data_IF_977897907180
#
_entry.id   IF_977897907180
#
_cell.length_a   1.000
_cell.length_b   1.000
_cell.length_c   1.000
_cell.angle_alpha   90.00
_cell.angle_beta   90.00
_cell.angle_gamma   90.00
#
_symmetry.space_group_name_H-M   'P 1'
#
loop_
_entity.id
_entity.type
_entity.pdbx_description
1 polymer ?
#
# COMPACT_ATOMS: atom_id res chain seq x y z
N UNK A 1 1.15 32.42 -25.14
CA UNK A 1 1.19 30.85 -24.63
C UNK A 1 2.33 30.99 -23.33
N UNK A 2 1.55 30.96 -21.73
CA UNK A 2 2.59 30.82 -21.09
C UNK A 2 3.51 29.30 -21.31
N UNK A 3 4.70 29.70 -20.61
CA UNK A 3 5.66 28.64 -20.88
C UNK A 3 5.46 27.87 -19.24
N UNK A 4 4.43 27.45 -18.51
CA UNK A 4 4.55 27.14 -17.14
C UNK A 4 6.31 26.23 -17.09
N UNK A 5 6.94 26.78 -16.10
CA UNK A 5 8.38 26.23 -15.99
C UNK A 5 8.05 24.32 -15.42
N UNK A 6 8.05 23.91 -16.55
CA UNK A 6 8.12 21.93 -16.08
C UNK A 6 9.06 21.42 -15.34
N UNK A 7 8.54 21.79 -14.02
CA UNK A 7 9.22 21.19 -12.70
C UNK A 7 9.40 19.90 -12.88
N UNK A 8 10.33 19.16 -12.99
CA UNK A 8 11.08 17.94 -13.56
C UNK A 8 10.46 16.61 -12.17
N UNK A 9 10.06 15.89 -12.14
CA UNK A 9 9.62 14.79 -11.12
C UNK A 9 10.67 14.86 -10.56
N UNK A 10 10.30 15.04 -9.33
CA UNK A 10 11.90 14.29 -7.80
C UNK A 10 12.33 13.10 -8.24
N UNK A 11 13.93 12.61 -8.19
CA UNK A 11 14.39 11.57 -8.49
C UNK A 11 13.97 10.73 -7.33
N UNK A 12 13.90 9.30 -7.80
CA UNK A 12 13.60 8.26 -6.58
C UNK A 12 14.05 7.65 -6.52
N UNK A 13 15.57 7.93 -6.25
CA UNK A 13 16.75 6.70 -6.30
C UNK A 13 16.64 5.73 -5.34
N UNK A 14 16.27 4.58 -5.89
CA UNK A 14 16.25 2.90 -4.73
C UNK A 14 17.42 2.69 -3.98
N UNK A 15 18.64 2.50 -4.38
CA UNK A 15 19.94 3.15 -3.67
C UNK A 15 19.88 3.56 -2.11
N UNK A 16 19.40 4.52 -2.13
CA UNK A 16 19.11 5.19 -0.95
C UNK A 16 18.23 5.17 -0.24
N UNK A 17 17.23 4.20 -0.12
CA UNK A 17 16.41 3.76 0.38
C UNK A 17 15.37 2.91 0.65
N UNK A 18 16.63 1.87 0.22
CA UNK A 18 16.66 0.38 0.03
C UNK A 18 15.58 -0.73 0.72
N UNK A 19 16.35 -0.24 2.20
CA UNK A 19 16.08 -1.04 3.49
C UNK A 19 15.04 -0.67 4.00
N UNK A 20 14.52 0.62 3.88
CA UNK A 20 13.46 1.33 3.99
C UNK A 20 11.87 0.77 3.26
N UNK A 21 12.26 0.79 2.37
CA UNK A 21 10.92 0.24 0.88
C UNK A 21 11.07 -1.30 1.17
N UNK A 22 11.89 -2.25 1.19
CA UNK A 22 11.86 -3.86 2.07
C UNK A 22 10.90 -3.91 2.44
N UNK A 23 11.60 -2.56 3.95
CA UNK A 23 10.77 -3.39 5.04
C UNK A 23 9.30 -2.61 5.07
N UNK A 24 8.91 -1.85 4.42
CA UNK A 24 7.81 -1.42 3.94
C UNK A 24 6.84 -2.56 3.34
N UNK A 25 7.37 -2.97 2.29
CA UNK A 25 6.93 -3.67 1.44
C UNK A 25 6.78 -5.25 1.91
N UNK A 26 7.76 -5.85 2.66
CA UNK A 26 7.63 -6.62 3.82
C UNK A 26 6.09 -6.88 4.95
N UNK A 27 5.85 -5.48 5.22
CA UNK A 27 5.19 -4.87 6.56
C UNK A 27 3.88 -5.21 5.70
N UNK A 28 3.61 -4.45 4.44
CA UNK A 28 2.49 -4.20 3.68
C UNK A 28 2.06 -5.83 3.06
N UNK A 29 2.83 -6.83 2.78
CA UNK A 29 2.58 -8.12 2.73
C UNK A 29 2.35 -9.15 4.40
N UNK A 30 2.69 -9.07 4.80
CA UNK A 30 2.18 -9.72 6.24
C UNK A 30 0.08 -8.65 6.90
N UNK A 31 0.45 -7.35 6.26
CA UNK A 31 -1.14 -6.84 6.40
C UNK A 31 -1.85 -8.01 5.38
N UNK A 32 -1.47 -7.83 3.93
CA UNK A 32 -2.24 -8.16 3.32
C UNK A 32 -2.89 -9.60 3.21
N UNK A 33 -1.61 -10.63 3.50
CA UNK A 33 -1.77 -11.95 4.26
C UNK A 33 -2.64 -11.95 5.50
N UNK A 34 -3.06 -11.44 6.27
CA UNK A 34 -3.93 -11.37 7.30
C UNK A 34 -5.02 -10.88 6.60
N UNK A 35 -5.50 -10.13 5.84
CA UNK A 35 -6.56 -9.34 5.38
C UNK A 35 -7.22 -10.64 4.52
N UNK A 36 -6.56 -11.49 3.78
CA UNK A 36 -6.46 -12.93 3.00
C UNK A 36 -7.25 -13.66 3.60
N UNK A 37 -6.91 -14.41 4.81
CA UNK A 37 -6.60 -15.50 5.58
C UNK A 37 -8.25 -15.12 6.66
N UNK A 38 -8.32 -13.64 7.00
CA UNK A 38 -9.38 -13.35 8.08
C UNK A 38 -10.70 -13.06 7.46
N UNK A 39 -10.62 -12.65 5.81
CA UNK A 39 -12.36 -11.94 5.31
C UNK A 39 -12.68 -13.06 4.79
N UNK A 40 -14.22 -13.00 4.45
CA UNK A 40 -14.82 -13.99 3.25
C UNK A 40 -13.93 -13.89 1.81
N UNK A 41 -14.00 -15.38 1.21
CA UNK A 41 -13.16 -15.21 -0.37
C UNK A 41 -13.91 -13.98 -0.66
N UNK A 42 -13.37 -13.12 -1.39
CA UNK A 42 -14.15 -11.98 -2.51
C UNK A 42 -13.28 -12.79 -3.83
N UNK A 43 -13.71 -12.91 -5.19
CA UNK A 43 -13.18 -13.05 -6.18
C UNK A 43 -11.80 -12.33 -6.93
N UNK A 44 -10.98 -13.49 -7.07
CA UNK A 44 -9.61 -12.91 -7.43
C UNK A 44 -9.12 -12.21 -6.28
N UNK A 45 -8.94 -12.58 -5.04
CA UNK A 45 -8.63 -11.68 -3.81
C UNK A 45 -9.14 -9.90 -3.85
N UNK A 46 -10.30 -9.55 -4.85
CA UNK A 46 -10.32 -7.72 -4.66
C UNK A 46 -10.35 -7.66 -3.04
N UNK A 47 -10.52 -8.13 -2.41
CA UNK A 47 -10.71 -7.86 -0.87
C UNK A 47 -9.75 -7.58 0.09
N UNK A 48 -8.17 -7.84 -0.76
CA UNK A 48 -6.86 -7.79 -0.01
C UNK A 48 -6.31 -6.19 -0.29
N UNK A 49 -6.53 -5.83 -0.97
CA UNK A 49 -6.05 -4.03 -1.37
C UNK A 49 -6.17 -2.99 0.10
N UNK A 50 -4.96 -2.51 -0.05
CA UNK A 50 -4.81 -1.88 0.77
C UNK A 50 -5.47 -0.06 0.41
N UNK A 51 -6.00 0.53 1.38
CA UNK A 51 -6.67 1.95 1.16
C UNK A 51 -5.83 2.94 1.55
N UNK A 52 -5.33 3.77 1.12
CA UNK A 52 -4.56 5.29 1.28
C UNK A 52 -5.98 6.06 2.46
N UNK A 53 -5.23 6.31 3.44
CA UNK A 53 -5.91 7.54 4.41
C UNK A 53 -4.99 8.69 4.58
N UNK A 54 -5.26 9.64 5.33
CA UNK A 54 -3.96 10.34 5.86
C UNK A 54 -3.04 10.39 7.23
N UNK A 55 -3.41 9.10 7.53
CA UNK A 55 -2.64 8.48 8.35
C UNK A 55 -1.47 7.22 7.75
N UNK A 56 -1.55 7.12 6.72
CA UNK A 56 -0.82 5.79 5.54
C UNK A 56 -1.73 4.87 5.20
N UNK A 57 -1.39 3.55 5.07
CA UNK A 57 -2.18 2.28 4.52
C UNK A 57 -3.01 2.01 5.84
N UNK A 58 -4.17 1.04 4.93
CA UNK A 58 -5.24 0.00 5.97
C UNK A 58 -5.43 -0.56 5.17
N UNK A 59 -6.00 -1.50 5.77
CA UNK A 59 -7.48 -2.42 5.30
C UNK A 59 -9.13 -1.78 5.57
N UNK A 60 -9.69 -2.16 4.96
CA UNK A 60 -10.70 -2.14 5.61
C UNK A 60 -11.67 -3.07 6.69
N UNK A 61 -12.57 -3.03 7.35
CA UNK A 61 -12.67 -3.68 8.65
C UNK A 61 -12.42 -5.22 8.33
N UNK A 62 -11.72 -6.14 9.00
CA UNK A 62 -11.55 -7.69 8.79
C UNK A 62 -12.67 -7.84 9.88
N UNK A 63 -13.71 -8.69 9.34
CA UNK A 63 -14.72 -9.83 10.39
C UNK A 63 -13.79 -10.10 11.26
N UNK A 64 -14.29 -10.43 12.86
CA UNK A 64 -13.97 -11.46 13.55
C UNK A 64 -14.76 -11.76 14.40
N UNK A 65 -15.31 -13.15 14.42
CA UNK A 65 -16.17 -13.58 15.14
C UNK A 65 -16.92 -13.09 16.49
N UNK A 66 -18.00 -13.10 17.24
CA UNK A 66 -18.63 -14.14 18.04
C UNK A 66 -18.86 -15.15 17.46
#
# INVERSE_FOLDING_TARGET
MSNALQVPWPELPIAAWRETYETLHLWTQIIGKIRLARSPWLNHSWHVALYVTARGLTTSPIPEGL
#
